data_IF_142287976842
#
_entry.id   IF_142287976842
#
_cell.length_a   1.000
_cell.length_b   1.000
_cell.length_c   1.000
_cell.angle_alpha   90.00
_cell.angle_beta   90.00
_cell.angle_gamma   90.00
#
_symmetry.space_group_name_H-M   'P 1'
#
loop_
_entity.id
_entity.type
_entity.pdbx_description
1 polymer ?
#
# COMPACT_ATOMS: atom_id res chain seq x y z
N UNK A 1 -6.89 -0.33 7.47
CA UNK A 1 -6.73 -1.62 7.06
C UNK A 1 -6.32 -2.79 5.69
N UNK A 2 -7.34 -2.22 4.53
CA UNK A 2 -7.41 -2.53 3.41
C UNK A 2 -6.25 -2.78 2.70
N UNK A 3 -5.44 -1.53 2.60
CA UNK A 3 -3.78 -1.24 2.50
C UNK A 3 -2.80 -1.94 2.89
N UNK A 4 -2.94 -2.53 4.34
CA UNK A 4 -2.24 -3.68 4.70
C UNK A 4 -2.24 -4.59 4.68
N UNK A 5 -3.42 -4.99 4.37
CA UNK A 5 -3.85 -6.75 4.01
C UNK A 5 -3.40 -7.03 2.42
N UNK A 6 -4.26 -6.03 1.64
CA UNK A 6 -3.74 -6.20 0.07
C UNK A 6 -2.40 -5.73 -0.15
N UNK A 7 -1.61 -5.49 0.64
CA UNK A 7 0.48 -4.93 0.40
C UNK A 7 1.11 -6.28 1.45
N UNK A 8 0.41 -7.09 2.37
CA UNK A 8 0.75 -7.95 3.32
C UNK A 8 1.99 -7.30 4.07
N UNK A 9 1.61 -5.63 4.56
CA UNK A 9 2.40 -4.51 4.62
C UNK A 9 1.86 -4.62 6.38
N UNK A 10 2.80 -4.10 7.87
CA UNK A 10 2.24 -3.51 8.75
C UNK A 10 2.47 -1.79 8.59
N UNK A 11 1.62 -1.12 8.44
CA UNK A 11 1.69 0.15 8.71
C UNK A 11 1.63 0.80 10.08
N UNK A 12 2.51 1.46 10.56
CA UNK A 12 2.77 2.41 12.54
C UNK A 12 2.61 3.60 11.46
N UNK A 13 1.49 4.88 12.35
CA UNK A 13 1.27 5.88 11.80
C UNK A 13 1.91 6.20 13.38
N UNK A 14 3.15 7.19 12.96
CA UNK A 14 3.63 7.96 14.27
C UNK A 14 3.45 9.19 14.27
N UNK A 15 2.46 10.20 14.10
CA UNK A 15 2.06 11.47 14.16
C UNK A 15 2.66 12.09 12.94
N UNK A 16 4.23 12.43 13.01
CA UNK A 16 4.44 13.02 11.73
C UNK A 16 5.64 11.76 10.78
N UNK A 17 5.75 10.94 11.06
CA UNK A 17 6.33 9.83 10.80
C UNK A 17 5.22 8.52 9.83
N UNK A 18 5.59 7.82 8.86
CA UNK A 18 4.57 6.17 9.09
C UNK A 18 5.91 5.61 8.33
N UNK A 19 6.08 4.33 9.45
CA UNK A 19 7.08 3.07 9.52
C UNK A 19 5.75 1.95 8.45
N UNK A 20 6.26 1.58 7.61
CA UNK A 20 5.70 0.39 6.77
C UNK A 20 7.13 -0.69 6.98
N UNK A 21 6.47 -1.69 7.31
CA UNK A 21 7.60 -2.96 7.65
C UNK A 21 6.88 -4.24 6.69
N UNK A 22 6.89 -4.83 6.87
CA UNK A 22 7.21 -5.95 5.19
C UNK A 22 8.69 -6.46 4.38
N UNK A 23 8.28 -7.24 3.16
CA UNK A 23 9.04 -7.32 2.07
C UNK A 23 9.34 -5.96 1.73
N UNK A 24 10.59 -5.84 0.81
CA UNK A 24 11.27 -4.34 -0.25
C UNK A 24 9.83 -4.17 -1.11
N UNK A 25 9.67 -5.42 -1.96
CA UNK A 25 8.66 -4.71 -3.06
C UNK A 25 7.22 -4.53 -2.48
N UNK A 26 6.84 -5.23 -1.66
CA UNK A 26 5.46 -4.72 -0.75
C UNK A 26 5.77 -3.55 -0.07
N UNK A 27 6.30 -3.37 0.51
CA UNK A 27 6.89 -1.48 1.14
C UNK A 27 6.47 -0.96 0.07
N UNK A 28 7.12 -1.32 -0.99
CA UNK A 28 6.96 -0.17 -2.24
C UNK A 28 6.03 0.03 -2.51
N UNK A 29 5.15 -0.87 -2.97
CA UNK A 29 3.77 -0.69 -3.13
C UNK A 29 2.27 -0.17 -2.21
N UNK A 30 2.97 -0.48 -0.99
CA UNK A 30 1.80 0.63 0.22
C UNK A 30 2.20 1.82 0.17
N UNK A 31 3.62 2.18 -0.09
CA UNK A 31 4.34 3.61 0.10
C UNK A 31 3.62 4.65 -1.15
N UNK A 32 3.41 3.39 -2.20
CA UNK A 32 3.03 4.46 -3.26
C UNK A 32 1.41 4.65 -3.08
N UNK A 33 0.63 4.22 -2.65
CA UNK A 33 -0.50 3.89 -2.46
C UNK A 33 -0.25 5.29 -1.25
N UNK A 34 -0.06 5.09 -0.18
CA UNK A 34 -0.05 6.15 0.95
C UNK A 34 0.07 7.49 0.61
N UNK A 35 1.39 7.74 -0.48
CA UNK A 35 1.39 9.16 -1.57
C UNK A 35 0.49 9.78 -1.79
N UNK A 36 -0.21 8.65 -3.12
CA UNK A 36 -1.09 8.98 -3.49
C UNK A 36 -2.83 9.81 -2.61
N UNK A 37 -2.33 8.81 -1.68
CA UNK A 37 -3.80 9.47 -0.82
C UNK A 37 -3.35 11.09 0.20
N UNK A 38 -1.98 11.25 0.61
CA UNK A 38 -1.29 12.28 0.79
C UNK A 38 -1.71 13.10 -0.53
N UNK A 39 -1.65 13.33 -1.69
CA UNK A 39 -1.84 13.95 -2.61
C UNK A 39 -2.94 14.38 -2.93
N UNK A 40 -3.83 13.55 -2.27
CA UNK A 40 -5.73 14.40 -2.59
C UNK A 40 -5.85 13.03 -3.67
N UNK A 41 -4.98 11.63 -4.02
CA UNK A 41 -5.89 10.87 -5.22
C UNK A 41 -7.45 10.31 -4.38
N UNK A 42 -8.46 10.34 -4.97
CA UNK A 42 -9.92 9.83 -4.87
C UNK A 42 -9.19 7.67 -4.10
N UNK A 43 -9.57 7.52 -2.61
CA UNK A 43 -9.42 6.86 -2.31
C UNK A 43 -10.04 5.51 -3.23
N UNK A 44 -10.85 5.82 -3.77
CA UNK A 44 -11.35 4.97 -4.36
C UNK A 44 -10.43 4.40 -5.87
N UNK A 45 -9.79 5.28 -6.30
CA UNK A 45 -8.72 4.63 -7.33
C UNK A 45 -7.50 4.39 -7.10
N UNK A 46 -7.01 5.05 -5.70
CA UNK A 46 -6.06 3.92 -4.99
C UNK A 46 -6.42 2.63 -4.89
N UNK A 47 -7.48 2.44 -3.85
CA UNK A 47 -7.97 0.89 -3.63
C UNK A 47 -7.92 0.12 -5.24
N UNK A 48 -8.56 0.40 -5.94
CA UNK A 48 -8.48 -0.02 -7.44
C UNK A 48 -7.28 -0.74 -7.78
N UNK A 49 -6.29 0.59 -7.89
CA UNK A 49 -4.70 0.79 -8.37
C UNK A 49 -3.96 -0.55 -7.55
N UNK A 50 -4.52 -0.71 -6.26
CA UNK A 50 -3.84 -1.27 -5.01
C UNK A 50 -4.54 -2.68 -5.69
N UNK A 51 -5.56 -3.28 -5.76
CA UNK A 51 -5.82 -4.30 -6.30
C UNK A 51 -5.51 -5.02 -7.57
N UNK A 52 -5.24 -4.35 -8.44
CA UNK A 52 -4.68 -4.70 -9.59
C UNK A 52 -3.00 -5.27 -9.27
N UNK A 53 -2.18 -4.42 -8.54
CA UNK A 53 -1.16 -4.57 -7.96
C UNK A 53 -0.47 -6.03 -7.61
N UNK A 54 -1.33 -6.03 -6.19
CA UNK A 54 -1.78 -7.24 -5.31
C UNK A 54 -2.10 -8.17 -5.72
N UNK A 55 -3.24 -8.75 -7.00
CA UNK A 55 -3.26 -9.63 -7.85
C UNK A 55 -2.09 -10.14 -8.64
N UNK A 56 -1.11 -8.87 -9.67
CA UNK A 56 0.02 -9.60 -10.30
C UNK A 56 1.21 -10.11 -9.20
N UNK A 57 0.69 -9.39 -7.97
CA UNK A 57 1.90 -10.12 -7.13
C UNK A 57 1.74 -11.36 -6.43
N UNK A 58 0.19 -11.79 -6.59
CA UNK A 58 -0.54 -13.21 -5.96
C UNK A 58 0.04 -14.27 -7.13
N UNK A 59 0.16 -13.83 -9.09
CA UNK A 59 0.41 -14.73 -9.61
C UNK A 59 1.76 -14.69 -10.16
N UNK A 60 2.90 -14.16 -9.52
CA UNK A 60 4.54 -14.30 -9.30
C UNK A 60 4.60 -15.67 -8.32
N UNK A 61 3.55 -16.42 -7.41
CA UNK A 61 4.17 -17.26 -6.21
C UNK A 61 3.45 -18.23 -6.70
#
# INVERSE_FOLDING_TARGET
FTIENASKTRIVLADTRIHILGSFQNIKTARDAIVALILGSPPGKVYSTLRTKAARMKERF
#
